data_IF_209978670937
#
_entry.id   IF_209978670937
#
_cell.length_a   1.000
_cell.length_b   1.000
_cell.length_c   1.000
_cell.angle_alpha   90.00
_cell.angle_beta   90.00
_cell.angle_gamma   90.00
#
_symmetry.space_group_name_H-M   'P 1'
#
loop_
_entity.id
_entity.type
_entity.pdbx_description
1 polymer ?
#
# COMPACT_ATOMS: atom_id res chain seq x y z
N UNK A 1 18.67 31.53 -38.28
CA UNK A 1 18.05 30.46 -38.01
C UNK A 1 18.37 29.90 -37.00
N UNK A 2 18.52 30.52 -35.91
CA UNK A 2 19.46 29.97 -34.24
C UNK A 2 18.59 28.48 -33.92
N UNK A 3 19.43 27.78 -34.09
CA UNK A 3 19.15 25.99 -33.72
C UNK A 3 18.90 26.38 -31.85
N UNK A 4 17.77 26.55 -31.59
CA UNK A 4 18.01 26.60 -29.76
C UNK A 4 18.73 25.23 -29.02
N UNK A 5 19.88 25.23 -28.64
CA UNK A 5 20.56 24.76 -27.75
C UNK A 5 19.51 23.84 -27.31
N UNK A 6 20.10 22.37 -27.24
CA UNK A 6 19.18 21.42 -26.60
C UNK A 6 19.16 21.90 -24.53
N UNK A 7 18.03 22.14 -24.18
CA UNK A 7 17.78 22.46 -22.81
C UNK A 7 18.75 21.26 -22.25
N UNK A 8 19.80 22.05 -21.05
CA UNK A 8 20.55 20.83 -20.21
C UNK A 8 19.11 19.92 -19.26
N UNK A 9 20.03 19.17 -18.90
CA UNK A 9 18.84 18.01 -18.15
C UNK A 9 18.91 19.22 -16.21
N UNK A 10 20.14 19.61 -16.58
CA UNK A 10 19.99 20.62 -14.81
C UNK A 10 19.04 21.65 -15.24
N UNK A 11 19.30 22.13 -16.08
CA UNK A 11 17.83 23.29 -16.18
C UNK A 11 16.72 23.10 -16.36
N UNK A 12 16.48 21.99 -16.86
CA UNK A 12 14.80 21.22 -17.40
C UNK A 12 14.40 20.59 -15.48
N UNK A 13 15.43 20.40 -14.86
CA UNK A 13 14.69 19.78 -13.35
C UNK A 13 14.89 20.77 -12.05
N UNK A 14 15.47 21.98 -12.95
CA UNK A 14 15.69 23.76 -11.75
C UNK A 14 14.40 23.93 -12.30
N UNK A 15 13.66 24.01 -13.65
CA UNK A 15 12.58 24.43 -14.17
C UNK A 15 10.99 23.80 -13.27
N UNK A 16 11.31 22.49 -13.59
CA UNK A 16 10.13 21.51 -13.26
C UNK A 16 10.37 21.63 -11.84
N UNK A 17 11.32 21.58 -11.05
CA UNK A 17 11.07 21.78 -9.47
C UNK A 17 10.27 23.48 -9.05
N UNK A 18 10.23 24.26 -9.79
CA UNK A 18 9.37 25.93 -9.45
C UNK A 18 8.41 25.23 -9.98
N UNK A 19 7.95 24.64 -11.32
CA UNK A 19 6.62 24.31 -11.59
C UNK A 19 6.01 23.76 -10.74
N UNK A 20 6.45 22.44 -10.46
CA UNK A 20 6.09 21.69 -9.04
C UNK A 20 5.46 22.30 -8.03
N UNK A 21 6.66 23.17 -7.36
CA UNK A 21 6.72 24.15 -6.03
C UNK A 21 5.25 24.47 -6.47
N UNK A 22 5.14 25.32 -7.38
CA UNK A 22 3.89 26.42 -8.02
C UNK A 22 2.43 25.56 -7.89
N UNK A 23 2.16 24.37 -7.99
CA UNK A 23 1.40 23.22 -8.36
C UNK A 23 1.25 22.82 -6.45
N UNK A 24 1.90 23.18 -6.19
CA UNK A 24 2.08 22.53 -4.49
C UNK A 24 1.74 21.15 -4.10
N UNK A 25 3.05 20.67 -4.72
CA UNK A 25 3.26 19.50 -4.82
C UNK A 25 4.50 19.31 -3.50
N UNK A 26 4.40 18.31 -2.38
CA UNK A 26 4.79 18.45 -1.48
C UNK A 26 6.58 18.24 -1.69
N UNK A 27 6.90 17.66 -2.39
CA UNK A 27 8.63 16.99 -2.87
C UNK A 27 9.33 17.81 -3.89
N UNK A 28 9.29 18.90 -4.26
CA UNK A 28 9.06 19.25 -6.02
C UNK A 28 10.45 18.94 -6.57
N UNK A 29 11.24 19.07 -5.80
CA UNK A 29 12.85 18.60 -6.19
C UNK A 29 12.63 17.29 -6.37
N UNK A 30 12.64 16.39 -5.29
CA UNK A 30 12.59 14.72 -5.29
C UNK A 30 11.72 14.33 -6.51
N UNK A 31 10.82 14.94 -6.86
CA UNK A 31 9.51 14.46 -8.09
C UNK A 31 10.04 14.54 -9.04
N UNK A 32 10.45 16.30 -10.10
CA UNK A 32 11.44 16.29 -11.03
C UNK A 32 12.48 15.33 -11.62
N UNK A 33 13.13 15.17 -10.24
CA UNK A 33 14.32 14.16 -10.43
C UNK A 33 14.14 12.96 -10.67
N UNK A 34 13.35 12.41 -9.90
CA UNK A 34 12.68 10.80 -10.31
C UNK A 34 11.68 11.16 -11.43
N UNK A 35 11.22 11.75 -11.94
CA UNK A 35 10.00 11.75 -13.09
C UNK A 35 11.56 12.10 -14.39
N UNK A 36 13.02 12.38 -14.61
CA UNK A 36 13.71 12.46 -14.97
C UNK A 36 14.32 11.18 -15.27
N UNK A 37 14.92 10.85 -14.03
CA UNK A 37 15.69 9.59 -13.95
C UNK A 37 14.44 8.06 -14.50
N UNK A 38 13.55 8.16 -14.00
CA UNK A 38 12.68 7.23 -15.22
C UNK A 38 12.97 7.05 -16.19
N UNK A 39 12.61 8.38 -17.08
CA UNK A 39 12.96 8.42 -18.40
C UNK A 39 14.12 8.30 -19.01
N UNK A 40 14.98 8.26 -18.50
CA UNK A 40 16.40 7.97 -18.74
C UNK A 40 16.89 6.31 -18.12
N UNK A 41 15.83 5.83 -17.66
CA UNK A 41 16.17 4.56 -17.10
C UNK A 41 17.39 4.57 -16.20
N UNK A 42 17.51 5.30 -15.43
CA UNK A 42 18.84 5.55 -14.56
C UNK A 42 18.64 5.57 -13.19
N UNK A 43 19.17 5.04 -12.13
CA UNK A 43 18.89 5.30 -10.90
C UNK A 43 19.47 6.61 -10.03
N UNK A 44 19.11 7.08 -8.73
CA UNK A 44 19.34 8.64 -8.43
C UNK A 44 20.69 9.05 -8.25
N UNK A 45 21.56 8.24 -8.26
CA UNK A 45 22.98 8.03 -7.86
C UNK A 45 23.13 8.62 -9.05
N UNK A 46 23.01 7.76 -10.17
CA UNK A 46 23.34 8.07 -11.98
C UNK A 46 22.89 9.33 -12.44
N UNK A 47 21.87 9.69 -12.35
CA UNK A 47 21.27 10.92 -12.42
C UNK A 47 21.93 12.01 -11.81
N UNK A 48 22.19 12.21 -10.28
CA UNK A 48 23.19 13.29 -9.86
C UNK A 48 24.39 13.48 -10.31
N UNK A 49 24.96 12.05 -11.07
CA UNK A 49 26.00 12.81 -11.54
C UNK A 49 26.33 13.68 -13.21
N UNK A 50 24.83 12.65 -14.01
CA UNK A 50 23.69 13.61 -14.64
C UNK A 50 24.13 15.25 -14.87
N UNK A 51 23.53 15.69 -13.19
CA UNK A 51 22.81 16.98 -13.25
C UNK A 51 24.36 17.66 -13.38
N UNK A 52 25.21 17.61 -12.91
CA UNK A 52 26.87 17.94 -13.03
C UNK A 52 27.14 18.08 -14.54
N UNK A 53 26.45 17.37 -15.61
CA UNK A 53 27.43 16.99 -16.85
C UNK A 53 26.12 17.94 -17.52
N UNK A 54 27.51 17.83 -19.26
CA UNK A 54 26.02 18.61 -20.17
C UNK A 54 24.69 17.96 -20.78
N UNK A 55 24.72 16.68 -19.74
CA UNK A 55 23.40 16.03 -20.25
C UNK A 55 22.05 16.93 -21.05
N UNK A 56 21.40 16.20 -22.42
CA UNK A 56 20.08 17.09 -22.18
C UNK A 56 19.25 16.48 -21.46
N UNK A 57 17.88 17.13 -21.42
CA UNK A 57 17.01 17.00 -21.04
C UNK A 57 16.65 15.76 -21.85
N UNK A 58 15.90 14.66 -20.75
CA UNK A 58 14.89 13.85 -22.06
C UNK A 58 13.46 14.21 -22.67
N UNK A 59 13.21 13.36 -23.93
CA UNK A 59 12.01 13.73 -24.49
C UNK A 59 10.93 12.85 -23.69
N UNK A 60 9.98 14.39 -23.91
CA UNK A 60 8.73 13.66 -22.65
C UNK A 60 8.54 14.34 -21.74
N UNK A 61 10.05 15.03 -21.40
CA UNK A 61 9.92 15.23 -19.63
C UNK A 61 8.81 16.45 -19.23
N UNK A 62 8.55 16.96 -20.13
CA UNK A 62 7.67 18.53 -19.50
C UNK A 62 6.18 17.56 -19.53
N UNK A 63 5.83 16.66 -20.38
CA UNK A 63 4.74 16.20 -20.12
C UNK A 63 4.70 15.45 -19.05
N UNK A 64 5.63 14.83 -18.53
CA UNK A 64 5.36 14.08 -17.24
C UNK A 64 5.30 14.98 -15.99
N UNK A 65 5.86 16.40 -16.14
CA UNK A 65 5.95 17.29 -15.10
C UNK A 65 4.45 17.71 -15.05
N UNK A 66 4.12 17.94 -16.29
CA UNK A 66 2.77 18.28 -16.29
C UNK A 66 1.60 17.54 -15.89
N UNK A 67 1.74 16.39 -15.89
CA UNK A 67 0.50 15.52 -15.68
C UNK A 67 1.10 15.19 -13.77
N UNK A 68 2.36 15.83 -13.19
CA UNK A 68 2.75 15.92 -11.71
C UNK A 68 2.16 16.97 -11.42
N UNK A 69 2.89 18.27 -12.05
CA UNK A 69 2.02 19.55 -11.65
C UNK A 69 0.34 19.08 -11.69
N UNK A 70 -0.62 18.88 -12.34
CA UNK A 70 -1.88 18.36 -12.44
C UNK A 70 -2.21 17.12 -11.19
N UNK A 71 -1.58 16.98 -10.07
CA UNK A 71 -1.31 16.21 -8.65
C UNK A 71 -1.62 14.85 -9.26
N UNK A 72 -1.36 14.52 -10.18
CA UNK A 72 -1.05 12.72 -10.48
C UNK A 72 0.14 12.79 -9.71
N UNK A 73 -0.25 10.86 -8.91
CA UNK A 73 0.22 10.56 -8.35
C UNK A 73 1.61 10.28 -8.71
N UNK A 74 3.23 10.44 -8.45
CA UNK A 74 4.19 10.03 -8.76
C UNK A 74 4.53 8.44 -9.94
N UNK A 75 3.71 7.76 -8.40
CA UNK A 75 3.96 6.32 -8.77
C UNK A 75 2.79 6.18 -9.92
N UNK A 76 2.12 6.76 -10.50
CA UNK A 76 0.84 6.33 -11.60
C UNK A 76 1.83 6.82 -12.92
N UNK A 77 2.33 8.09 -12.68
CA UNK A 77 3.27 8.51 -13.35
C UNK A 77 4.41 7.69 -13.81
N UNK A 78 5.35 7.56 -13.00
CA UNK A 78 6.27 6.29 -13.28
C UNK A 78 6.02 4.64 -13.19
N UNK A 79 4.31 4.43 -13.24
CA UNK A 79 3.87 2.83 -13.20
C UNK A 79 4.76 2.09 -11.71
N UNK A 80 5.43 3.05 -10.83
CA UNK A 80 6.16 1.98 -10.01
C UNK A 80 6.08 2.74 -8.46
N UNK A 81 5.76 2.16 -7.69
CA UNK A 81 6.16 2.18 -6.04
C UNK A 81 6.89 1.23 -5.67
N UNK A 82 7.43 1.67 -4.35
CA UNK A 82 8.50 1.01 -3.74
C UNK A 82 7.72 0.61 -2.39
N UNK A 83 8.08 -0.04 -1.38
CA UNK A 83 6.96 -1.34 -0.21
C UNK A 83 7.93 -1.85 -0.11
N UNK A 84 8.77 -1.84 1.15
CA UNK A 84 9.36 -2.54 1.80
C UNK A 84 10.66 -3.21 0.89
N UNK A 85 10.96 -4.43 0.69
CA UNK A 85 11.87 -4.58 -0.52
C UNK A 85 11.47 -4.48 -2.17
N UNK A 86 10.31 -4.17 -2.05
CA UNK A 86 9.44 -4.53 -3.32
C UNK A 86 9.49 -3.46 -4.29
N UNK A 87 9.55 -3.73 -5.54
CA UNK A 87 9.28 -2.58 -6.40
C UNK A 87 8.03 -2.93 -7.13
N UNK A 88 7.03 -2.60 -6.91
CA UNK A 88 5.37 -3.16 -7.75
C UNK A 88 5.27 -1.78 -8.54
N UNK A 89 4.33 -2.68 -9.22
CA UNK A 89 3.92 -1.79 -10.51
C UNK A 89 2.34 -1.24 -10.08
N UNK A 90 2.17 -0.47 -10.17
CA UNK A 90 1.34 0.58 -9.78
C UNK A 90 0.77 1.49 -11.18
N UNK A 91 -0.82 1.85 -11.24
CA UNK A 91 -1.31 2.37 -12.13
C UNK A 91 -2.74 3.49 -11.61
N UNK A 92 -3.64 3.87 -12.58
CA UNK A 92 -4.78 3.84 -12.41
C UNK A 92 -5.64 3.10 -11.81
N UNK A 93 -6.44 3.47 -11.15
CA UNK A 93 -7.41 1.67 -10.43
C UNK A 93 -6.77 1.21 -9.54
N UNK A 94 -5.60 1.68 -8.93
CA UNK A 94 -5.23 0.89 -7.74
C UNK A 94 -4.45 1.90 -6.45
N UNK A 95 -4.84 2.02 -5.48
CA UNK A 95 -4.46 2.24 -4.32
C UNK A 95 -2.73 2.20 -4.17
N UNK A 96 -2.03 3.74 -4.13
CA UNK A 96 -0.82 3.53 -4.04
C UNK A 96 -0.11 2.99 -2.50
N UNK A 97 0.68 1.84 -1.88
CA UNK A 97 0.56 1.43 -1.32
C UNK A 97 1.69 2.74 -0.23
N UNK A 98 1.36 2.68 0.65
CA UNK A 98 2.06 3.67 1.89
C UNK A 98 3.06 3.37 2.72
N UNK A 99 3.96 4.10 3.23
CA UNK A 99 5.22 3.49 4.48
C UNK A 99 4.17 3.30 5.16
N UNK A 100 3.35 3.59 5.84
CA UNK A 100 2.61 3.61 7.33
C UNK A 100 2.32 2.22 7.08
N UNK A 101 1.97 1.58 6.21
CA UNK A 101 1.42 0.05 6.31
C UNK A 101 2.71 -1.10 6.08
N UNK A 102 4.12 -0.49 5.89
CA UNK A 102 5.12 -1.56 6.47
C UNK A 102 5.12 -1.63 7.72
N UNK A 103 4.59 -0.91 8.98
CA UNK A 103 4.71 -1.20 10.11
C UNK A 103 3.87 -2.29 10.47
N UNK A 104 2.23 -2.10 9.83
CA UNK A 104 1.24 -3.49 10.04
C UNK A 104 1.85 -4.73 9.27
N UNK A 105 2.83 -4.87 8.30
CA UNK A 105 3.44 -5.85 7.44
C UNK A 105 4.17 -7.01 8.49
N UNK A 106 4.84 -5.39 8.99
CA UNK A 106 6.27 -6.24 10.24
C UNK A 106 5.67 -6.52 11.31
N UNK A 107 4.81 -6.19 12.25
CA UNK A 107 3.66 -6.86 13.17
C UNK A 107 3.29 -8.50 12.97
N UNK A 108 3.06 -8.76 11.09
CA UNK A 108 3.02 -10.20 11.27
C UNK A 108 4.08 -10.58 10.82
N UNK A 109 4.81 -10.17 9.99
CA UNK A 109 5.90 -10.88 9.93
C UNK A 109 6.54 -11.45 10.92
N UNK A 110 7.08 -10.75 12.64
CA UNK A 110 6.92 -10.92 13.55
C UNK A 110 6.20 -12.08 14.11
N UNK A 111 5.11 -11.77 14.19
CA UNK A 111 3.91 -12.88 14.94
C UNK A 111 4.30 -14.69 13.82
N UNK A 112 4.73 -14.14 12.16
CA UNK A 112 4.41 -15.57 11.69
C UNK A 112 6.47 -15.97 12.29
N UNK A 113 7.37 -15.32 11.87
CA UNK A 113 8.39 -15.57 12.46
C UNK A 113 8.67 -16.35 14.34
N UNK A 114 7.97 -16.34 15.25
CA UNK A 114 7.72 -16.36 16.52
C UNK A 114 6.82 -18.05 15.86
N UNK A 115 5.77 -18.20 15.35
CA UNK A 115 5.27 -19.41 14.91
C UNK A 115 5.80 -20.42 14.46
N UNK A 116 6.81 -20.27 13.66
CA UNK A 116 7.29 -20.97 12.82
C UNK A 116 8.20 -21.64 13.55
N UNK A 117 8.82 -20.88 14.78
CA UNK A 117 9.79 -21.58 15.77
C UNK A 117 9.16 -22.60 17.13
N UNK A 118 7.78 -22.13 17.15
CA UNK A 118 6.83 -23.14 17.87
C UNK A 118 6.18 -24.18 17.21
N UNK A 119 5.97 -24.31 16.01
CA UNK A 119 5.21 -25.32 15.66
C UNK A 119 6.23 -25.44 14.37
N UNK A 120 6.06 -27.11 14.32
CA UNK A 120 6.02 -27.90 13.14
C UNK A 120 5.27 -27.75 12.09
N UNK A 121 5.49 -27.50 10.64
CA UNK A 121 4.44 -27.41 9.61
C UNK A 121 4.32 -26.32 9.27
N UNK A 122 3.56 -26.25 7.95
CA UNK A 122 3.73 -24.93 6.75
C UNK A 122 3.17 -23.66 7.49
N UNK A 123 3.04 -22.79 8.08
CA UNK A 123 1.71 -21.51 8.21
C UNK A 123 1.28 -20.75 7.32
N UNK A 124 -0.04 -20.52 7.65
CA UNK A 124 -0.89 -19.39 6.57
C UNK A 124 -1.00 -18.13 6.92
N UNK A 125 -1.02 -17.23 6.05
CA UNK A 125 -1.22 -16.30 6.26
C UNK A 125 -2.38 -15.72 4.93
N UNK A 126 -3.47 -14.45 4.98
CA UNK A 126 -4.40 -13.87 4.40
C UNK A 126 -4.01 -12.50 4.31
N UNK A 127 -4.55 -11.90 3.36
CA UNK A 127 -4.31 -10.24 2.81
C UNK A 127 -5.60 -9.83 2.41
N UNK A 128 -6.56 -9.53 3.54
CA UNK A 128 -7.67 -9.03 2.61
C UNK A 128 -7.97 -7.41 2.47
N UNK A 129 -8.47 -7.47 1.28
CA UNK A 129 -8.48 -6.45 0.64
C UNK A 129 -7.12 -5.57 -0.28
N UNK A 130 -6.36 -6.91 -0.80
CA UNK A 130 -5.04 -6.46 -1.04
C UNK A 130 -4.58 -5.50 -1.52
N UNK A 131 -5.55 -4.77 -2.60
CA UNK A 131 -5.29 -3.20 -3.60
C UNK A 131 -4.38 -4.18 -4.26
N UNK A 132 -2.87 -3.25 -4.18
CA UNK A 132 -1.79 -3.75 -5.27
C UNK A 132 -1.04 -5.04 -4.78
N UNK A 133 -1.79 -5.74 -3.79
CA UNK A 133 -0.45 -6.89 -3.47
C UNK A 133 0.50 -6.92 -2.87
N UNK A 134 0.58 -5.83 -2.06
CA UNK A 134 1.85 -5.03 -1.39
C UNK A 134 2.12 -5.72 0.06
N UNK A 135 1.00 -5.98 0.69
CA UNK A 135 1.23 -6.83 1.67
C UNK A 135 1.08 -8.48 1.41
N UNK A 136 0.55 -8.89 0.81
CA UNK A 136 0.37 -10.35 0.30
C UNK A 136 2.00 -10.57 -0.34
N UNK A 137 2.62 -9.73 -1.07
CA UNK A 137 4.05 -9.69 -1.56
C UNK A 137 4.63 -9.82 -0.86
N UNK A 138 5.08 -9.15 0.21
CA UNK A 138 6.05 -8.86 1.62
C UNK A 138 5.87 -10.12 2.35
N UNK A 139 4.71 -10.49 2.55
CA UNK A 139 4.16 -11.77 3.32
C UNK A 139 4.93 -12.87 2.86
N UNK A 140 4.91 -13.31 1.11
CA UNK A 140 5.39 -13.89 0.85
C UNK A 140 6.69 -14.11 0.15
N UNK A 141 7.28 -13.17 0.41
CA UNK A 141 8.64 -12.96 0.05
C UNK A 141 9.54 -13.23 1.10
N UNK A 142 8.79 -12.26 2.19
CA UNK A 142 9.89 -12.75 3.73
C UNK A 142 9.36 -13.46 4.79
N UNK A 143 8.25 -13.91 4.25
CA UNK A 143 7.90 -15.25 5.71
C UNK A 143 8.06 -16.41 4.67
N UNK A 144 9.69 -17.30 5.04
CA UNK A 144 9.93 -18.38 4.21
C UNK A 144 8.88 -19.97 5.03
N UNK A 145 8.45 -19.91 3.86
CA UNK A 145 7.71 -21.27 4.05
C UNK A 145 5.48 -21.03 4.45
N UNK A 146 5.83 -20.01 4.46
CA UNK A 146 4.08 -19.66 4.78
C UNK A 146 3.40 -19.77 3.26
N UNK A 147 2.20 -20.18 3.06
CA UNK A 147 1.49 -19.89 2.12
C UNK A 147 0.52 -18.85 1.92
N UNK A 148 0.54 -17.93 1.34
CA UNK A 148 -0.15 -16.51 1.05
C UNK A 148 -1.40 -16.57 0.15
N UNK A 149 -2.39 -16.41 1.23
CA UNK A 149 -3.66 -15.52 0.24
C UNK A 149 -3.78 -14.71 0.09
N UNK A 150 -4.66 -13.99 -1.02
CA UNK A 150 -4.95 -12.62 -0.76
C UNK A 150 -5.99 -12.03 -1.90
N UNK A 151 -7.07 -11.72 -1.46
CA UNK A 151 -8.30 -11.42 -1.85
C UNK A 151 -8.15 -9.93 -2.13
N UNK A 152 -9.23 -9.59 -3.39
CA UNK A 152 -8.72 -8.34 -4.10
C UNK A 152 -10.44 -8.48 -4.85
N UNK A 153 -11.56 -7.55 -4.81
CA UNK A 153 -12.67 -7.23 -4.75
C UNK A 153 -12.77 -6.26 -6.31
N UNK A 154 -12.34 -5.59 -6.39
CA UNK A 154 -12.03 -4.34 -7.59
C UNK A 154 -11.31 -5.05 -8.56
N UNK A 155 -12.15 -4.87 -9.66
CA UNK A 155 -11.58 -5.01 -10.96
C UNK A 155 -10.82 -4.16 -11.98
N UNK A 156 -10.86 -3.04 -11.19
CA UNK A 156 -9.50 -2.14 -11.71
C UNK A 156 -8.22 -2.72 -11.01
N UNK A 157 -8.06 -3.00 -9.26
CA UNK A 157 -6.79 -3.24 -8.87
C UNK A 157 -6.11 -4.98 -8.97
N UNK A 158 -7.63 -5.31 -9.20
CA UNK A 158 -7.09 -6.99 -9.58
C UNK A 158 -6.03 -7.31 -10.39
N UNK A 159 -5.68 -6.92 -11.40
CA UNK A 159 -4.47 -6.77 -12.53
C UNK A 159 -3.88 -6.13 -11.99
N UNK A 160 -3.44 -5.29 -11.59
CA UNK A 160 -2.13 -4.63 -10.57
C UNK A 160 -1.62 -5.96 -9.54
N UNK A 161 -2.41 -6.17 -8.53
CA UNK A 161 -1.72 -7.28 -7.65
C UNK A 161 -1.64 -8.60 -8.28
N UNK A 162 -2.48 -9.10 -9.27
CA UNK A 162 -1.90 -10.18 -9.71
C UNK A 162 -0.60 -10.35 -10.52
N UNK A 163 -0.32 -9.44 -11.05
CA UNK A 163 1.56 -8.81 -11.47
C UNK A 163 2.26 -8.47 -10.74
N UNK A 164 2.06 -8.18 -9.24
CA UNK A 164 2.99 -8.20 -8.20
C UNK A 164 3.06 -9.12 -7.78
N UNK A 165 1.98 -9.79 -7.58
CA UNK A 165 2.37 -11.42 -6.99
C UNK A 165 2.80 -13.02 -7.87
N UNK A 166 2.74 -12.17 -9.31
CA UNK A 166 3.56 -13.28 -10.15
C UNK A 166 4.54 -13.72 -9.76
N UNK A 167 5.24 -14.97 -9.62
CA UNK A 167 6.34 -15.68 -9.12
C UNK A 167 6.43 -15.33 -7.23
N UNK A 168 6.11 -14.76 -6.76
CA UNK A 168 5.80 -15.05 -5.57
C UNK A 168 5.16 -16.25 -4.56
N UNK A 169 4.30 -16.95 -5.11
CA UNK A 169 4.02 -18.17 -4.69
C UNK A 169 2.42 -18.04 -4.40
N UNK A 170 2.25 -16.54 -3.54
CA UNK A 170 0.74 -16.05 -3.58
C UNK A 170 -0.42 -16.38 -4.06
N UNK A 171 -1.36 -17.04 -3.35
CA UNK A 171 -2.53 -17.41 -4.13
C UNK A 171 -3.65 -15.93 -4.46
N UNK A 172 -3.83 -15.33 -5.76
CA UNK A 172 -4.85 -14.15 -5.34
C UNK A 172 -6.11 -14.61 -5.79
N UNK A 173 -6.91 -14.77 -4.94
CA UNK A 173 -8.43 -14.55 -5.47
C UNK A 173 -9.45 -13.31 -5.61
N UNK A 174 -10.16 -13.33 -6.73
CA UNK A 174 -10.71 -11.77 -7.18
C UNK A 174 -12.46 -12.64 -6.38
N UNK A 175 -13.05 -11.21 -5.68
CA UNK A 175 -13.92 -11.75 -4.65
C UNK A 175 -14.06 -10.74 -3.16
N UNK A 176 -14.86 -10.70 -2.96
CA UNK A 176 -15.21 -10.37 -1.43
C UNK A 176 -14.78 -10.94 -0.53
N UNK A 177 -13.84 -9.99 0.37
CA UNK A 177 -13.75 -10.54 1.56
C UNK A 177 -14.28 -11.32 2.37
N UNK A 178 -15.82 -10.46 2.26
CA UNK A 178 -16.67 -11.09 3.54
C UNK A 178 -17.06 -12.49 3.15
N UNK A 179 -16.96 -13.21 1.54
CA UNK A 179 -17.61 -14.53 1.40
C UNK A 179 -16.57 -15.00 0.81
N UNK A 180 -15.20 -14.79 0.32
CA UNK A 180 -13.81 -15.35 0.39
C UNK A 180 -13.57 -16.54 1.12
N UNK A 181 -12.76 -17.29 0.66
CA UNK A 181 -12.07 -18.64 1.34
C UNK A 181 -12.92 -19.04 2.28
N UNK A 182 -13.54 -19.81 2.09
CA UNK A 182 -14.87 -20.90 2.87
C UNK A 182 -13.80 -21.86 3.52
N UNK A 183 -12.99 -22.14 2.08
CA UNK A 183 -12.29 -23.88 2.22
C UNK A 183 -10.83 -23.76 3.47
N UNK A 184 -10.54 -22.23 3.65
CA UNK A 184 -9.52 -22.31 4.59
C UNK A 184 -10.28 -21.25 6.55
N UNK A 185 -11.50 -21.75 6.75
CA UNK A 185 -12.22 -21.13 7.67
C UNK A 185 -11.74 -22.29 9.02
N UNK A 186 -11.34 -21.80 9.74
CA UNK A 186 -10.86 -21.91 10.87
C UNK A 186 -8.83 -22.52 10.99
N UNK A 187 -8.19 -22.51 9.68
CA UNK A 187 -7.30 -22.93 9.62
C UNK A 187 -6.04 -22.24 9.10
N UNK A 188 -6.24 -20.65 9.11
CA UNK A 188 -5.46 -19.05 8.82
C UNK A 188 -4.94 -18.99 10.12
N UNK A 189 -3.52 -19.04 10.35
CA UNK A 189 -2.16 -18.87 11.35
C UNK A 189 -2.34 -16.78 11.41
N UNK A 190 -2.41 -15.97 10.35
CA UNK A 190 -2.24 -14.88 10.20
C UNK A 190 -3.54 -14.45 9.51
N UNK A 191 -4.02 -13.17 9.81
CA UNK A 191 -4.90 -12.09 8.81
C UNK A 191 -4.40 -11.05 9.09
N UNK A 192 -4.16 -10.38 7.92
CA UNK A 192 -3.52 -8.93 7.60
C UNK A 192 -4.59 -8.12 6.75
N UNK A 193 -5.03 -6.65 7.12
CA UNK A 193 -5.44 -6.00 6.39
C UNK A 193 -5.52 -4.62 6.66
N UNK A 194 -5.68 -3.78 5.15
CA UNK A 194 -5.99 -2.25 4.83
C UNK A 194 -7.06 -2.19 3.99
N UNK A 195 -8.18 -2.33 5.12
CA UNK A 195 -9.18 -1.92 4.33
C UNK A 195 -9.84 -0.88 4.17
N UNK A 196 -10.51 -0.32 3.25
CA UNK A 196 -11.01 1.09 3.45
C UNK A 196 -11.29 1.69 4.85
N UNK A 197 -11.11 2.55 5.32
CA UNK A 197 -11.91 3.63 6.35
C UNK A 197 -12.15 4.20 6.88
N UNK A 198 -12.00 5.53 5.63
CA UNK A 198 -12.61 6.67 5.43
C UNK A 198 -13.92 6.64 5.89
N UNK A 199 -14.84 7.80 6.64
CA UNK A 199 -15.58 8.01 6.27
C UNK A 199 -16.91 8.60 5.68
N UNK A 200 -17.71 8.54 5.00
CA UNK A 200 -18.13 8.84 3.83
C UNK A 200 -18.23 10.56 3.99
N UNK A 201 -18.19 10.88 4.46
CA UNK A 201 -18.51 12.52 4.76
C UNK A 201 -17.09 13.12 4.55
N UNK A 202 -15.90 12.42 5.21
CA UNK A 202 -14.63 13.11 5.08
C UNK A 202 -13.98 13.16 3.94
N UNK A 203 -13.27 14.10 3.67
CA UNK A 203 -12.80 14.42 2.41
C UNK A 203 -10.96 14.17 3.19
N UNK A 204 -10.42 13.78 2.56
CA UNK A 204 -8.72 13.09 2.52
C UNK A 204 -7.97 14.01 2.22
N UNK A 205 -7.15 14.62 3.38
CA UNK A 205 -6.40 16.09 3.07
C UNK A 205 -5.05 16.59 1.99
N UNK A 206 -4.81 14.97 1.57
CA UNK A 206 -4.24 14.94 0.36
C UNK A 206 -4.75 14.96 -1.06
N UNK A 207 -4.50 16.10 -1.80
CA UNK A 207 -5.08 16.15 -3.12
C UNK A 207 -5.06 14.86 -3.88
N UNK A 208 -3.71 14.32 -3.93
CA UNK A 208 -3.57 13.18 -4.54
C UNK A 208 -4.72 12.27 -4.26
N UNK A 209 -4.54 11.75 -3.17
CA UNK A 209 -5.80 11.01 -2.97
C UNK A 209 -7.03 11.47 -3.16
N UNK A 210 -7.55 13.02 -3.06
CA UNK A 210 -9.20 12.97 -3.51
C UNK A 210 -8.93 12.90 -5.08
N UNK A 211 -8.29 13.34 -5.73
CA UNK A 211 -8.22 13.19 -7.19
C UNK A 211 -7.89 11.62 -7.69
N UNK A 212 -7.15 11.07 -7.22
CA UNK A 212 -7.12 9.43 -8.30
C UNK A 212 -6.64 8.33 -7.49
N UNK A 213 -7.19 8.42 -6.25
CA UNK A 213 -7.19 7.19 -5.46
C UNK A 213 -9.17 6.91 -5.52
N UNK A 214 -8.92 5.55 -6.01
CA UNK A 214 -10.18 4.76 -5.98
C UNK A 214 -11.04 5.00 -4.78
N UNK A 215 -12.34 5.37 -5.27
CA UNK A 215 -13.37 5.64 -4.01
C UNK A 215 -13.53 4.25 -3.16
N UNK A 216 -13.16 2.72 -3.81
CA UNK A 216 -13.54 1.80 -2.76
C UNK A 216 -12.13 1.47 -2.57
N UNK A 217 -11.16 2.30 -2.56
CA UNK A 217 -10.08 1.67 -1.67
C UNK A 217 -9.95 2.62 -0.24
N UNK A 218 -11.05 3.74 0.00
CA UNK A 218 -11.20 4.50 0.53
C UNK A 218 -11.68 5.06 1.65
N UNK A 219 -12.85 4.73 1.21
CA UNK A 219 -13.97 4.67 1.88
C UNK A 219 -14.98 3.54 2.45
N UNK A 220 -14.62 3.22 3.61
CA UNK A 220 -15.07 2.34 4.49
C UNK A 220 -16.32 1.77 4.74
N UNK A 221 -17.16 2.68 4.11
CA UNK A 221 -18.86 2.46 4.28
C UNK A 221 -19.31 3.45 6.08
N UNK A 222 -21.03 2.91 5.80
CA UNK A 222 -21.28 3.63 6.83
C UNK A 222 -21.07 5.23 7.10
N UNK A 223 -21.74 5.91 8.44
CA UNK A 223 -21.74 7.15 8.71
C UNK A 223 -20.11 7.63 9.37
N UNK A 224 -19.34 6.35 10.13
CA UNK A 224 -18.18 6.16 10.44
C UNK A 224 -16.71 5.78 10.14
N UNK A 225 -17.28 4.77 8.54
CA UNK A 225 -16.10 4.25 7.77
C UNK A 225 -15.63 2.87 8.42
N UNK A 226 -16.86 2.56 9.23
CA UNK A 226 -16.44 1.28 10.09
C UNK A 226 -17.18 0.19 9.41
N UNK A 227 -17.81 0.07 8.17
CA UNK A 227 -18.81 -0.91 7.72
C UNK A 227 -17.54 -2.26 7.12
N UNK A 228 -16.40 -1.66 6.24
CA UNK A 228 -15.53 -2.68 6.10
C UNK A 228 -14.23 -2.98 6.71
N UNK A 229 -14.03 -2.29 7.80
CA UNK A 229 -13.03 -2.59 8.93
C UNK A 229 -14.26 -3.52 9.75
N UNK A 230 -15.35 -3.67 9.92
CA UNK A 230 -16.03 -4.59 10.56
C UNK A 230 -16.10 -5.85 10.03
N UNK A 231 -16.74 -6.11 8.29
CA UNK A 231 -16.82 -6.63 7.72
C UNK A 231 -14.97 -7.79 7.46
N UNK A 232 -13.70 -6.94 7.98
CA UNK A 232 -13.02 -7.81 7.64
C UNK A 232 -12.27 -8.51 9.14
N UNK A 233 -12.72 -7.78 9.92
CA UNK A 233 -13.09 -8.38 11.63
C UNK A 233 -13.42 -9.68 11.77
N UNK A 234 -14.39 -9.49 11.00
CA UNK A 234 -15.87 -11.08 11.18
C UNK A 234 -14.79 -12.08 10.52
N UNK A 235 -14.57 -11.61 8.94
CA UNK A 235 -14.10 -12.45 8.36
C UNK A 235 -12.64 -12.85 8.64
N UNK A 236 -11.73 -12.54 9.60
CA UNK A 236 -10.45 -12.72 10.05
C UNK A 236 -11.33 -13.80 11.17
N UNK A 237 -12.14 -13.49 12.30
CA UNK A 237 -12.49 -14.34 13.36
C UNK A 237 -12.93 -15.56 12.32
N UNK A 238 -13.49 -15.80 11.52
CA UNK A 238 -14.13 -16.65 10.70
C UNK A 238 -12.69 -17.92 9.92
N UNK A 239 -11.82 -17.17 9.55
CA UNK A 239 -10.46 -17.96 8.89
C UNK A 239 -9.73 -18.29 9.77
N UNK A 240 -9.41 -17.32 10.68
CA UNK A 240 -8.48 -18.05 12.02
C UNK A 240 -8.62 -18.59 12.80
N UNK A 241 -7.86 -19.91 13.00
CA UNK A 241 -7.52 -20.88 13.76
C UNK A 241 -7.68 -20.56 15.74
N UNK A 242 -8.16 -21.06 16.14
CA UNK A 242 -7.68 -20.30 18.06
C UNK A 242 -6.24 -20.49 18.04
N UNK A 243 -5.94 -19.25 18.56
CA UNK A 243 -4.43 -18.64 19.15
C UNK A 243 -4.24 -18.09 17.49
N UNK A 244 -4.91 -17.62 16.57
CA UNK A 244 -4.25 -16.99 15.39
C UNK A 244 -4.46 -15.55 15.66
N UNK A 245 -3.51 -14.51 14.52
CA UNK A 245 -3.65 -13.66 15.02
C UNK A 245 -3.94 -12.71 14.15
N UNK A 246 -4.37 -11.65 14.38
CA UNK A 246 -5.22 -10.64 13.13
C UNK A 246 -4.45 -8.76 13.27
N UNK A 247 -4.28 -8.64 11.95
CA UNK A 247 -3.76 -7.02 12.71
C UNK A 247 -4.31 -6.29 11.39
N UNK A 248 -5.04 -5.22 11.54
CA UNK A 248 -5.69 -4.43 10.79
C UNK A 248 -5.24 -2.48 10.51
N UNK A 249 -5.08 -2.37 9.74
CA UNK A 249 -4.73 -0.81 9.86
C UNK A 249 -6.35 0.03 9.86
N UNK A 250 -5.68 1.58 10.48
CA UNK A 250 -6.94 2.13 10.62
C UNK A 250 -6.41 3.87 10.39
N UNK A 251 -7.30 4.77 10.41
CA UNK A 251 -7.45 5.96 10.62
C UNK A 251 -6.63 6.13 12.09
N UNK A 252 -5.37 7.21 12.59
CA UNK A 252 -5.08 7.40 13.61
C UNK A 252 -6.63 7.85 14.81
N UNK A 253 -7.62 8.72 14.10
CA UNK A 253 -8.93 9.11 15.14
C UNK A 253 -9.32 7.64 15.29
N UNK A 254 -9.63 6.36 14.24
CA UNK A 254 -10.29 5.16 14.45
C UNK A 254 -9.99 4.06 15.53
N UNK A 255 -8.82 4.21 16.08
CA UNK A 255 -7.71 3.17 17.43
C UNK A 255 -8.59 2.61 18.39
N UNK A 256 -9.43 4.09 18.98
CA UNK A 256 -10.61 3.62 20.37
C UNK A 256 -11.71 2.73 19.57
N UNK A 257 -12.16 3.26 18.42
CA UNK A 257 -13.03 2.60 17.66
C UNK A 257 -12.72 1.33 17.25
N UNK A 258 -11.90 0.80 16.65
CA UNK A 258 -11.37 -0.49 16.27
C UNK A 258 -10.85 -1.71 17.19
N UNK A 259 -10.37 -0.72 18.39
CA UNK A 259 -9.92 -1.99 19.61
C UNK A 259 -11.71 -2.26 19.65
N UNK A 260 -12.56 -1.09 20.76
CA UNK A 260 -14.04 -1.41 20.61
C UNK A 260 -14.77 -2.59 20.01
N UNK A 261 -14.46 -2.67 18.78
CA UNK A 261 -15.24 -3.55 17.57
C UNK A 261 -14.56 -4.68 18.15
N UNK A 262 -13.12 -5.10 18.11
CA UNK A 262 -12.58 -6.10 18.53
C UNK A 262 -13.09 -7.22 19.93
N UNK A 263 -12.54 -6.06 20.51
CA UNK A 263 -12.98 -6.55 22.16
C UNK A 263 -14.61 -6.79 22.46
N UNK A 264 -15.54 -6.05 21.69
CA UNK A 264 -17.04 -6.15 22.08
C UNK A 264 -17.40 -7.00 21.56
N UNK A 265 -16.77 -7.85 20.51
CA UNK A 265 -17.24 -9.06 19.24
C UNK A 265 -16.83 -10.07 19.93
N UNK A 266 -16.53 -10.37 21.27
CA UNK A 266 -16.12 -12.04 22.17
C UNK A 266 -14.89 -12.57 21.18
N UNK A 267 -14.58 -12.72 20.02
CA UNK A 267 -14.01 -13.52 19.79
C UNK A 267 -12.71 -13.16 19.98
N UNK A 268 -12.04 -11.83 20.25
CA UNK A 268 -10.47 -11.73 20.35
C UNK A 268 -10.25 -11.54 21.70
N UNK A 269 -8.76 -12.10 22.60
CA UNK A 269 -8.34 -11.39 23.03
C UNK A 269 -6.84 -10.85 23.10
N UNK A 270 -6.31 -10.49 23.96
CA UNK A 270 -4.88 -8.98 23.43
C UNK A 270 -5.07 -8.63 22.68
N UNK A 271 -6.22 -7.85 22.56
CA UNK A 271 -6.67 -6.76 21.51
C UNK A 271 -5.59 -5.53 22.06
N UNK A 272 -4.66 -5.11 21.23
CA UNK A 272 -3.67 -3.82 21.60
C UNK A 272 -3.89 -3.22 20.20
N UNK A 273 -3.56 -1.79 20.36
CA UNK A 273 -3.27 -0.67 18.87
C UNK A 273 -1.66 -0.50 19.34
N UNK A 274 -1.38 -0.15 17.94
CA UNK A 274 -0.37 -0.04 17.36
C UNK A 274 0.49 1.32 16.86
N UNK A 275 1.61 2.06 17.18
CA UNK A 275 1.92 3.14 16.52
C UNK A 275 2.38 2.91 15.17
N UNK A 276 2.94 3.81 14.12
CA UNK A 276 3.91 4.08 13.05
C UNK A 276 4.83 4.16 13.61
N UNK A 277 5.95 4.71 12.66
CA UNK A 277 7.46 5.16 12.73
C UNK A 277 7.33 6.82 13.52
N UNK A 278 6.04 7.88 13.23
CA UNK A 278 5.93 8.80 13.54
C UNK A 278 5.27 8.64 14.73
N UNK A 279 4.94 8.13 15.74
CA UNK A 279 4.04 7.82 16.63
C UNK A 279 2.63 8.47 16.88
N UNK A 280 2.05 7.71 15.59
CA UNK A 280 0.36 7.97 15.46
C UNK A 280 -0.37 6.14 15.43
N UNK A 281 -1.31 6.60 16.02
CA UNK A 281 -1.90 5.21 16.06
C UNK A 281 -2.19 4.55 14.36
N UNK A 282 -1.98 3.67 14.23
CA UNK A 282 -1.65 3.08 12.60
C UNK A 282 -2.68 2.15 12.94
N UNK A 283 -2.35 0.88 13.69
CA UNK A 283 -3.03 -0.24 13.45
C UNK A 283 -3.85 -1.05 14.92
N UNK A 284 -4.95 -2.10 14.99
CA UNK A 284 -4.92 -2.72 15.56
C UNK A 284 -4.96 -4.07 15.59
N UNK A 285 -4.42 -4.64 16.95
CA UNK A 285 -4.82 -6.43 16.62
C UNK A 285 -4.93 -7.06 17.67
N UNK A 286 -5.57 -8.25 17.79
CA UNK A 286 -6.05 -9.14 18.81
C UNK A 286 -5.69 -10.76 17.92
N UNK A 287 -5.39 -11.37 19.04
CA UNK A 287 -5.91 -13.05 19.18
C UNK A 287 -6.81 -13.41 19.05
N UNK A 288 -7.22 -14.81 17.95
CA UNK A 288 -8.42 -15.54 17.94
C UNK A 288 -8.33 -16.42 19.16
N UNK A 289 -9.82 -16.39 19.68
CA UNK A 289 -10.26 -17.03 21.02
C UNK A 289 -9.91 -18.78 20.78
#
# INVERSE_FOLDING_TARGET
>A
MSLDSPVSLADAVKGATAVLADAGVPSPAVDAQLLAAHLLGVGRGELAAMLFGSAAAPAGYDALVARRAAREPLQHITGVAYFRHLELSVGKGVFVPRPETESVVQLALDVLTRMSQEREGGLSAVDLGTGSGAIAASLATEAAGVRVHAVELSDDAFPWAQRNLAGTGATLVHGDMRDALHELDGTVDVVVSNPPYIPADAIPRDLEVRLHDPHMALYGGGADGMEMPTAAAATAARLLRPGGYFVMEHAEVQAAQMAALLEGSGAWENVRSHVDLTGRDRATSGWRR
#
